data_IF_152244378448
#
_entry.id   IF_152244378448
#
_cell.length_a   1.000
_cell.length_b   1.000
_cell.length_c   1.000
_cell.angle_alpha   90.00
_cell.angle_beta   90.00
_cell.angle_gamma   90.00
#
_symmetry.space_group_name_H-M   'P 1'
#
loop_
_entity.id
_entity.type
_entity.pdbx_description
1 polymer ?
#
# COMPACT_ATOMS: atom_id res chain seq x y z
N UNK A 1 -7.05 -22.74 5.04
CA UNK A 1 -8.70 -22.57 4.41
C UNK A 1 -9.03 -20.88 4.92
N UNK A 2 -9.12 -20.20 4.45
CA UNK A 2 -10.18 -19.10 4.72
C UNK A 2 -11.16 -19.81 3.93
N UNK A 3 -12.34 -19.34 5.21
CA UNK A 3 -13.66 -19.70 4.44
C UNK A 3 -14.47 -18.97 3.11
N UNK A 4 -14.77 -19.16 2.78
CA UNK A 4 -15.90 -18.56 1.54
C UNK A 4 -15.94 -17.22 2.00
N UNK A 5 -16.45 -16.29 3.41
CA UNK A 5 -16.86 -15.04 3.78
C UNK A 5 -15.44 -14.31 3.52
N UNK A 6 -14.32 -15.15 3.94
CA UNK A 6 -12.84 -14.19 4.26
C UNK A 6 -12.47 -14.36 2.74
N UNK A 7 -12.52 -14.92 1.96
CA UNK A 7 -12.19 -14.55 0.32
C UNK A 7 -13.12 -13.62 -0.28
N UNK A 8 -14.45 -13.63 -0.13
CA UNK A 8 -15.37 -12.43 -0.24
C UNK A 8 -14.94 -10.96 0.03
N UNK A 9 -14.79 -11.23 1.79
CA UNK A 9 -14.00 -9.67 2.39
C UNK A 9 -13.03 -9.16 1.88
N UNK A 10 -11.90 -9.84 1.33
CA UNK A 10 -10.87 -9.50 0.55
C UNK A 10 -11.01 -8.60 -0.77
N UNK A 11 -11.78 -9.83 -1.58
CA UNK A 11 -12.41 -8.98 -2.59
C UNK A 11 -12.52 -8.10 -2.75
N UNK A 12 -13.65 -7.55 -1.96
CA UNK A 12 -14.57 -6.25 -1.48
C UNK A 12 -13.63 -5.41 -1.54
N UNK A 13 -12.35 -5.73 -0.47
CA UNK A 13 -11.17 -4.62 -0.27
C UNK A 13 -10.38 -4.30 -1.62
N UNK A 14 -9.90 -5.23 -2.04
CA UNK A 14 -9.51 -4.98 -3.32
C UNK A 14 -9.86 -3.91 -4.42
N UNK A 15 -11.41 -4.27 -4.71
CA UNK A 15 -12.42 -3.24 -5.30
C UNK A 15 -12.43 -2.27 -4.82
N UNK A 16 -12.37 -1.77 -3.01
CA UNK A 16 -12.28 -0.53 -2.51
C UNK A 16 -11.36 0.51 -2.86
N UNK A 17 -10.05 -0.19 -2.99
CA UNK A 17 -8.53 0.31 -3.48
C UNK A 17 -8.54 0.46 -4.82
N UNK A 18 -9.35 -0.57 -5.58
CA UNK A 18 -9.19 -0.48 -7.24
C UNK A 18 -8.15 -0.67 -7.22
N UNK A 19 -7.39 -2.26 -6.56
CA UNK A 19 -6.57 -3.22 -7.40
C UNK A 19 -6.52 -4.70 -7.39
N UNK A 20 -8.43 -5.05 -7.46
CA UNK A 20 -8.77 -6.16 -7.82
C UNK A 20 -8.20 -6.57 -9.26
N UNK A 21 -7.30 -7.31 -9.45
CA UNK A 21 -7.09 -7.92 -10.97
C UNK A 21 -8.31 -8.41 -11.79
N UNK A 22 -8.71 -7.49 -13.14
CA UNK A 22 -9.92 -7.89 -13.72
C UNK A 22 -9.49 -9.73 -14.54
N UNK A 23 -8.14 -10.22 -14.64
CA UNK A 23 -8.24 -11.39 -15.21
C UNK A 23 -7.45 -12.40 -14.09
N UNK A 24 -7.60 -12.50 -13.05
CA UNK A 24 -7.77 -13.45 -12.03
C UNK A 24 -6.97 -14.92 -12.73
N UNK A 25 -7.97 -15.61 -13.26
CA UNK A 25 -7.72 -16.79 -14.08
C UNK A 25 -6.97 -16.81 -15.18
N UNK A 26 -6.55 -15.59 -15.71
CA UNK A 26 -4.78 -15.85 -16.50
C UNK A 26 -3.94 -15.86 -15.80
N UNK A 27 -3.91 -16.00 -14.56
CA UNK A 27 -2.69 -16.22 -13.85
C UNK A 27 -2.12 -17.55 -13.54
N UNK A 28 -1.69 -18.23 -14.28
CA UNK A 28 -1.47 -19.77 -14.09
C UNK A 28 0.00 -20.51 -13.26
N UNK A 29 0.95 -19.19 -12.85
CA UNK A 29 2.15 -19.99 -11.86
C UNK A 29 1.74 -20.79 -11.41
N UNK A 30 2.53 -21.75 -10.95
CA UNK A 30 2.41 -22.60 -9.36
C UNK A 30 2.49 -22.29 -8.40
N UNK A 31 3.05 -20.84 -8.27
CA UNK A 31 2.61 -20.02 -6.99
C UNK A 31 0.96 -19.81 -6.86
N UNK A 32 -0.08 -19.86 -7.57
CA UNK A 32 -1.60 -20.00 -7.59
C UNK A 32 -1.36 -21.45 -6.67
N UNK A 33 -0.65 -22.51 -6.48
CA UNK A 33 -0.70 -23.36 -5.62
C UNK A 33 -0.31 -23.65 -4.49
N UNK A 34 0.32 -22.58 -3.85
CA UNK A 34 1.23 -22.92 -2.73
C UNK A 34 0.30 -21.45 -1.43
N UNK A 35 -0.68 -22.60 -1.12
CA UNK A 35 -1.00 -22.04 -0.03
C UNK A 35 -1.74 -20.80 -0.03
N UNK A 36 -2.06 -20.19 0.80
CA UNK A 36 -3.31 -18.79 1.12
C UNK A 36 -2.53 -17.42 1.24
N UNK A 37 -1.48 -17.23 0.90
CA UNK A 37 -0.58 -16.31 1.21
C UNK A 37 -0.53 -15.39 -0.72
N UNK A 38 -0.31 -15.99 -2.13
CA UNK A 38 -0.17 -15.68 -3.41
C UNK A 38 -2.05 -15.58 -3.61
N UNK A 39 -2.00 -14.46 -3.41
CA UNK A 39 -3.55 -14.21 -4.38
C UNK A 39 -3.65 -13.48 -5.56
N UNK A 40 -4.20 -14.06 -6.73
CA UNK A 40 -4.39 -13.71 -8.09
C UNK A 40 -5.35 -12.68 -8.17
N UNK A 41 -6.27 -12.61 -7.29
CA UNK A 41 -6.90 -11.43 -7.23
C UNK A 41 -6.72 -9.99 -6.87
N UNK A 42 -5.45 -10.39 -6.32
CA UNK A 42 -4.51 -8.35 -6.11
C UNK A 42 -3.55 -8.37 -7.57
N UNK A 43 -3.87 -7.77 -8.32
CA UNK A 43 -2.89 -6.91 -9.31
C UNK A 43 -1.67 -6.33 -8.73
N UNK A 44 -1.23 -6.19 -7.34
CA UNK A 44 -0.19 -5.48 -7.14
C UNK A 44 0.70 -6.55 -7.04
N UNK A 45 -0.04 -7.22 -6.10
CA UNK A 45 0.97 -8.71 -5.63
C UNK A 45 1.11 -9.53 -7.02
N UNK A 46 0.68 -9.64 -7.94
CA UNK A 46 0.45 -10.55 -9.21
C UNK A 46 1.68 -10.12 -10.15
N UNK A 47 2.08 -8.27 -10.26
CA UNK A 47 2.79 -7.79 -10.99
C UNK A 47 4.44 -7.78 -10.06
N UNK A 48 4.19 -7.95 -8.69
CA UNK A 48 5.06 -8.06 -8.04
C UNK A 48 6.22 -9.05 -8.04
N UNK A 49 5.18 -10.55 -8.01
CA UNK A 49 5.75 -11.79 -8.40
C UNK A 49 6.00 -12.24 -9.42
N UNK A 50 5.28 -11.52 -10.81
CA UNK A 50 5.85 -11.74 -11.79
C UNK A 50 7.60 -11.26 -12.13
N UNK A 51 7.71 -10.02 -11.41
CA UNK A 51 8.87 -9.45 -11.63
C UNK A 51 9.67 -9.97 -10.64
N UNK A 52 9.85 -10.81 -9.80
CA UNK A 52 10.49 -11.64 -9.08
C UNK A 52 11.00 -12.67 -9.39
N UNK A 53 9.54 -13.25 -10.08
CA UNK A 53 10.34 -14.59 -10.93
C UNK A 53 11.32 -14.46 -12.05
N UNK A 54 11.67 -13.12 -12.56
CA UNK A 54 12.83 -13.06 -13.40
C UNK A 54 13.76 -12.85 -12.56
N UNK A 55 13.64 -11.74 -11.22
CA UNK A 55 14.98 -11.35 -10.59
C UNK A 55 15.63 -12.34 -9.86
N UNK A 56 14.77 -12.73 -9.25
CA UNK A 56 15.28 -13.77 -8.12
C UNK A 56 14.85 -14.85 -8.66
N UNK A 57 14.22 -15.99 -9.31
CA UNK A 57 14.36 -16.79 -9.87
C UNK A 57 14.79 -17.45 -11.21
N UNK A 58 14.92 -16.18 -11.87
CA UNK A 58 15.82 -16.42 -12.98
C UNK A 58 15.66 -16.63 -14.01
N UNK A 59 13.99 -17.02 -14.32
CA UNK A 59 12.88 -17.20 -15.19
C UNK A 59 12.91 -15.82 -16.26
N UNK A 60 12.88 -16.00 -17.73
CA UNK A 60 12.56 -15.75 -18.56
C UNK A 60 11.15 -14.51 -18.77
N UNK A 61 11.79 -13.09 -19.20
CA UNK A 61 10.73 -12.28 -18.92
C UNK A 61 9.21 -12.53 -19.86
N UNK A 62 9.52 -13.45 -20.64
CA UNK A 62 8.86 -14.17 -22.10
C UNK A 62 7.49 -15.18 -20.86
N UNK A 63 8.15 -16.11 -20.46
CA UNK A 63 7.56 -17.08 -19.57
C UNK A 63 7.01 -16.41 -18.01
N UNK A 64 7.71 -15.57 -17.73
CA UNK A 64 7.02 -15.60 -16.32
C UNK A 64 5.86 -14.41 -16.85
N UNK A 65 6.52 -13.19 -17.83
CA UNK A 65 4.74 -12.75 -18.35
C UNK A 65 3.64 -13.23 -18.73
N UNK A 66 3.85 -14.41 -19.23
CA UNK A 66 2.71 -15.18 -19.72
C UNK A 66 1.96 -15.80 -18.37
N UNK A 67 2.97 -16.37 -17.83
CA UNK A 67 2.69 -17.28 -16.55
C UNK A 67 1.76 -16.44 -15.51
N UNK A 68 1.75 -15.19 -15.32
CA UNK A 68 1.01 -14.30 -14.74
C UNK A 68 -0.23 -13.24 -15.41
N UNK A 69 -0.52 -13.76 -16.51
CA UNK A 69 -1.51 -13.53 -17.25
C UNK A 69 -1.00 -12.01 -17.95
N UNK A 70 0.02 -11.66 -18.32
CA UNK A 70 0.01 -10.38 -18.51
C UNK A 70 1.34 -10.40 -20.10
N UNK A 71 1.02 -9.18 -20.67
CA UNK A 71 2.13 -8.93 -22.16
C UNK A 71 3.57 -8.57 -21.73
N UNK A 72 4.48 -9.23 -22.06
CA UNK A 72 5.74 -8.43 -22.75
C UNK A 72 5.71 -6.88 -22.00
N UNK A 73 5.01 -5.81 -22.96
CA UNK A 73 5.06 -4.93 -22.84
C UNK A 73 4.60 -4.26 -21.49
N UNK A 74 3.55 -5.18 -21.03
CA UNK A 74 2.95 -4.68 -19.44
C UNK A 74 4.19 -5.75 -18.40
N UNK A 75 5.04 -6.05 -18.75
CA UNK A 75 6.72 -6.32 -17.85
C UNK A 75 7.20 -5.04 -18.06
N UNK A 76 8.14 -4.68 -18.74
CA UNK A 76 8.73 -4.11 -18.84
C UNK A 76 7.54 -2.42 -18.13
N UNK A 77 6.39 -2.34 -18.85
CA UNK A 77 5.84 -1.39 -18.11
C UNK A 77 6.02 -1.25 -16.50
N UNK A 78 5.89 -2.03 -16.01
CA UNK A 78 6.17 -2.72 -14.10
C UNK A 78 6.62 -2.62 -13.80
N UNK A 79 8.12 -3.11 -14.33
CA UNK A 79 9.53 -3.22 -14.11
C UNK A 79 9.99 -1.52 -14.03
N UNK A 80 9.89 -0.56 -14.96
CA UNK A 80 9.88 0.66 -14.86
C UNK A 80 9.13 1.60 -13.49
N UNK A 81 8.08 1.26 -14.17
CA UNK A 81 7.47 1.54 -12.63
C UNK A 81 7.84 1.07 -11.13
N UNK A 82 7.86 -0.04 -10.94
CA UNK A 82 8.76 -0.25 -10.01
C UNK A 82 9.88 0.30 -9.42
N UNK A 83 10.97 0.34 -10.58
CA UNK A 83 12.13 0.78 -10.14
C UNK A 83 11.99 2.33 -10.09
N UNK A 84 10.77 2.77 -10.54
CA UNK A 84 11.01 4.44 -9.53
C UNK A 84 10.12 4.54 -8.45
N UNK A 85 9.10 3.69 -8.10
CA UNK A 85 8.05 4.00 -7.06
C UNK A 85 7.96 3.06 -6.21
N UNK A 86 9.29 1.62 -6.58
CA UNK A 86 8.92 0.68 -5.63
C UNK A 86 7.52 0.05 -5.92
N UNK A 87 7.31 -0.62 -4.71
CA UNK A 87 5.75 -1.32 -4.45
C UNK A 87 4.41 0.01 -4.93
N UNK A 88 4.86 0.74 -4.71
CA UNK A 88 3.59 1.87 -4.90
C UNK A 88 3.37 2.24 -6.68
N UNK A 89 4.93 2.01 -7.25
CA UNK A 89 4.63 1.95 -8.75
C UNK A 89 4.00 0.82 -9.07
N UNK A 90 3.35 -0.23 -8.68
CA UNK A 90 2.75 -1.55 -9.34
C UNK A 90 0.73 -0.89 -9.49
N UNK A 91 0.69 -0.05 -8.77
CA UNK A 91 -0.48 0.41 -8.50
C UNK A 91 -1.42 0.99 -9.91
N UNK A 92 -2.64 0.33 -10.14
CA UNK A 92 -3.32 0.62 -11.11
C UNK A 92 -3.19 2.22 -11.25
N UNK A 93 -2.75 2.93 -12.65
CA UNK A 93 -2.64 4.54 -12.53
C UNK A 93 -4.22 4.60 -13.30
N UNK A 94 -4.78 5.61 -12.71
CA UNK A 94 -6.24 6.24 -11.94
C UNK A 94 -6.49 6.87 -13.48
N UNK A 95 -7.58 5.85 -13.98
CA UNK A 95 -7.79 5.33 -15.42
C UNK A 95 -9.38 6.76 -15.35
N UNK A 96 -8.81 7.78 -15.95
CA UNK A 96 -9.14 8.89 -16.26
C UNK A 96 -8.71 9.87 -17.44
N UNK A 97 -9.36 10.77 -18.29
CA UNK A 97 -9.01 12.17 -18.75
C UNK A 97 -7.62 12.46 -17.80
N UNK A 98 -6.75 11.71 -18.79
CA UNK A 98 -5.23 12.64 -17.55
C UNK A 98 -4.63 13.76 -18.07
N UNK A 99 -5.64 14.28 -18.91
CA UNK A 99 -5.35 16.14 -19.55
C UNK A 99 -7.17 16.61 -19.62
N UNK A 100 -7.38 17.79 -19.48
CA UNK A 100 -8.39 18.24 -20.30
C UNK A 100 -7.56 18.67 -21.88
N UNK A 101 -7.44 18.18 -22.68
CA UNK A 101 -7.05 18.60 -23.96
C UNK A 101 -7.61 19.79 -24.16
N UNK A 102 -8.75 20.65 -23.90
CA UNK A 102 -8.85 22.23 -24.32
C UNK A 102 -8.31 22.66 -23.02
N UNK A 103 -7.59 22.61 -22.06
CA UNK A 103 -6.98 23.56 -21.34
C UNK A 103 -5.21 23.06 -21.07
N UNK A 104 -4.63 23.68 -21.58
CA UNK A 104 -2.82 23.17 -21.88
C UNK A 104 -2.41 24.02 -20.82
N UNK A 105 -1.25 23.53 -20.29
CA UNK A 105 -0.48 24.92 -19.78
C UNK A 105 -0.16 26.12 -20.11
N UNK A 106 -0.14 26.40 -21.34
CA UNK A 106 0.04 27.39 -21.87
C UNK A 106 -1.54 28.60 -22.11
N UNK A 107 -2.96 27.60 -22.08
CA UNK A 107 -3.91 28.35 -22.27
C UNK A 107 -4.21 28.56 -20.12
N UNK A 108 -3.80 27.49 -19.51
CA UNK A 108 -4.01 28.23 -17.96
C UNK A 108 -2.94 29.11 -17.54
N UNK A 109 -1.82 29.46 -18.45
CA UNK A 109 -1.07 30.29 -17.65
C UNK A 109 -1.23 31.80 -18.43
N UNK A 110 -1.81 31.64 -19.46
CA UNK A 110 -2.64 33.00 -20.02
C UNK A 110 -3.25 33.22 -18.54
N UNK A 111 -4.56 32.29 -18.56
CA UNK A 111 -5.97 32.55 -17.18
C UNK A 111 -5.20 33.08 -16.09
N UNK A 112 -4.09 32.48 -15.75
CA UNK A 112 -3.29 33.03 -14.45
C UNK A 112 -2.84 34.65 -14.43
N UNK A 113 -2.47 34.87 -15.89
CA UNK A 113 -1.35 36.01 -15.75
C UNK A 113 -2.58 37.70 -16.31
N UNK A 114 -4.26 36.69 -16.53
CA UNK A 114 -4.99 37.63 -16.79
C UNK A 114 -5.25 37.82 -15.67
N UNK A 115 -6.17 37.11 -14.60
CA UNK A 115 -6.24 36.95 -13.32
C UNK A 115 -5.87 37.69 -12.40
N UNK A 116 -4.48 37.63 -12.70
CA UNK A 116 -3.34 38.57 -11.76
C UNK A 116 -3.43 39.88 -12.16
N UNK A 117 -3.19 40.46 -13.47
CA UNK A 117 -3.74 41.69 -13.70
C UNK A 117 -4.96 42.36 -13.76
N UNK A 118 -5.82 41.59 -13.34
CA UNK A 118 -7.44 41.76 -13.22
C UNK A 118 -8.04 40.57 -12.40
N UNK A 119 -8.06 41.22 -10.69
CA UNK A 119 -8.50 39.99 -9.75
C UNK A 119 -10.19 40.48 -9.98
N UNK A 120 -11.10 41.07 -10.64
CA UNK A 120 -12.33 41.50 -10.69
C UNK A 120 -13.05 40.21 -11.51
N UNK A 121 -11.70 40.09 -12.52
CA UNK A 121 -12.25 38.94 -13.76
C UNK A 121 -13.41 37.60 -13.60
N UNK A 122 -14.31 37.57 -13.83
CA UNK A 122 -15.40 36.64 -13.83
C UNK A 122 -14.81 35.19 -14.29
N UNK A 123 -15.48 34.17 -14.34
CA UNK A 123 -14.71 33.15 -15.12
C UNK A 123 -15.13 32.73 -16.29
N UNK A 124 -16.35 33.77 -16.35
CA UNK A 124 -16.89 33.82 -18.04
C UNK A 124 -16.32 34.46 -18.36
N UNK A 125 -15.54 35.58 -18.23
CA UNK A 125 -14.60 36.56 -19.21
C UNK A 125 -13.23 36.11 -18.94
N UNK A 126 -12.68 35.38 -18.39
CA UNK A 126 -11.89 34.58 -18.58
C UNK A 126 -12.44 33.39 -19.73
N UNK A 127 -13.14 32.87 -20.18
CA UNK A 127 -13.35 31.97 -21.12
C UNK A 127 -13.38 32.51 -22.35
N UNK A 128 -14.13 34.09 -22.76
CA UNK A 128 -14.52 34.49 -23.61
C UNK A 128 -12.71 35.45 -24.02
N UNK A 129 -11.73 35.45 -23.32
CA UNK A 129 -10.55 35.87 -23.32
C UNK A 129 -9.69 34.79 -23.81
N UNK A 130 -9.95 33.54 -23.76
CA UNK A 130 -9.38 32.08 -24.41
C UNK A 130 -9.64 31.97 -25.38
N UNK A 131 -11.32 31.90 -25.75
CA UNK A 131 -11.72 31.83 -27.22
C UNK A 131 -10.97 32.16 -28.02
N UNK A 132 -10.96 33.81 -27.55
CA UNK A 132 -10.77 34.69 -28.63
C UNK A 132 -8.93 34.65 -29.35
N UNK A 133 -8.20 34.68 -27.62
CA UNK A 133 -6.87 33.98 -27.82
C UNK A 133 -6.42 32.52 -28.48
N UNK A 134 -6.98 31.57 -27.98
CA UNK A 134 -6.35 30.49 -28.34
C UNK A 134 -7.55 29.59 -29.26
N UNK A 135 -8.60 29.80 -29.58
CA UNK A 135 -9.83 29.22 -30.27
C UNK A 135 -10.48 27.82 -29.42
N UNK A 136 -9.98 28.14 -28.27
CA UNK A 136 -10.41 26.97 -27.21
C UNK A 136 -11.49 27.18 -26.52
N UNK A 137 -12.87 26.40 -27.09
CA UNK A 137 -13.86 26.67 -26.54
C UNK A 137 -14.09 25.82 -24.69
N UNK A 138 -14.05 26.40 -23.42
CA UNK A 138 -13.62 25.93 -22.53
C UNK A 138 -14.74 26.65 -21.61
N UNK A 139 -15.12 25.75 -21.06
CA UNK A 139 -16.17 26.11 -19.91
C UNK A 139 -16.14 26.93 -18.93
N UNK A 140 -16.58 27.69 -18.12
CA UNK A 140 -15.99 28.56 -17.03
C UNK A 140 -15.52 27.74 -16.06
N UNK A 141 -16.40 26.92 -15.96
CA UNK A 141 -16.43 25.72 -14.66
C UNK A 141 -14.96 24.80 -14.46
N UNK A 142 -14.72 24.57 -16.06
CA UNK A 142 -13.83 24.13 -15.70
C UNK A 142 -12.53 25.01 -15.85
N UNK A 143 -12.34 26.14 -16.47
CA UNK A 143 -11.32 27.35 -16.11
C UNK A 143 -10.76 27.02 -14.74
N UNK A 144 -11.62 27.77 -13.97
CA UNK A 144 -11.95 27.56 -12.84
C UNK A 144 -11.44 26.49 -11.60
N UNK A 145 -11.89 25.14 -12.39
CA UNK A 145 -11.54 24.17 -11.85
C UNK A 145 -10.03 23.83 -12.00
N UNK A 146 -9.32 23.93 -13.23
CA UNK A 146 -8.09 23.84 -13.20
C UNK A 146 -7.07 24.61 -12.67
N UNK A 147 -7.39 25.98 -12.40
CA UNK A 147 -6.86 26.83 -11.52
C UNK A 147 -6.84 26.41 -10.14
N UNK A 148 -8.09 26.19 -9.54
CA UNK A 148 -7.44 25.78 -8.60
C UNK A 148 -6.85 24.49 -8.22
N UNK A 149 -6.71 23.35 -9.42
CA UNK A 149 -5.75 22.33 -8.97
C UNK A 149 -4.61 22.59 -9.04
N UNK A 150 -3.82 23.86 -9.77
CA UNK A 150 -2.84 24.04 -9.78
C UNK A 150 -2.31 25.11 -8.67
N UNK A 151 -3.39 25.78 -7.83
CA UNK A 151 -2.56 26.27 -6.77
C UNK A 151 -2.41 24.96 -5.36
N UNK A 152 -3.06 23.73 -5.56
CA UNK A 152 -2.28 22.77 -4.22
C UNK A 152 -1.25 21.75 -5.21
N UNK A 153 -0.72 22.19 -6.39
CA UNK A 153 0.54 21.09 -7.20
C UNK A 153 1.64 22.38 -6.26
N UNK A 154 1.62 23.59 -5.93
CA UNK A 154 2.75 24.28 -5.73
C UNK A 154 3.70 23.66 -4.42
N UNK A 155 3.37 22.68 -3.78
CA UNK A 155 3.95 21.90 -2.52
C UNK A 155 4.42 21.03 -2.35
N UNK A 156 5.59 20.93 -2.17
CA UNK A 156 6.28 19.34 -2.27
C UNK A 156 7.92 18.87 -2.95
N UNK A 157 8.71 20.02 -2.16
CA UNK A 157 9.74 19.16 -3.15
C UNK A 157 10.37 18.51 -1.99
N UNK A 158 11.36 17.12 -2.30
CA UNK A 158 11.39 16.53 -0.98
C UNK A 158 12.84 16.32 -1.02
N UNK A 159 13.73 16.71 -0.10
CA UNK A 159 15.08 16.78 0.44
C UNK A 159 15.63 15.57 0.68
N UNK A 160 16.84 15.15 0.02
CA UNK A 160 17.49 13.59 0.06
C UNK A 160 18.52 13.63 1.51
N UNK A 161 18.39 12.46 2.14
CA UNK A 161 19.41 11.61 2.86
C UNK A 161 19.00 10.33 3.22
N UNK A 162 20.03 9.93 3.61
CA UNK A 162 20.30 8.38 3.85
C UNK A 162 19.51 7.78 5.33
N UNK A 163 18.39 7.11 4.65
CA UNK A 163 17.80 6.26 5.42
C UNK A 163 17.00 4.58 4.15
N UNK A 164 16.90 4.21 4.33
CA UNK A 164 16.78 3.04 3.04
C UNK A 164 15.43 3.99 3.27
N UNK A 165 15.18 4.15 1.78
CA UNK A 165 13.80 4.78 1.17
C UNK A 165 12.71 4.01 1.09
N UNK A 166 11.17 4.55 2.02
CA UNK A 166 10.16 4.25 2.19
C UNK A 166 9.91 3.03 0.79
N UNK A 167 10.18 3.36 -0.17
CA UNK A 167 9.82 1.54 -0.87
C UNK A 167 10.67 0.75 -0.22
N UNK A 168 12.17 0.88 -0.18
CA UNK A 168 13.09 -0.34 0.06
C UNK A 168 12.37 -1.25 1.76
N UNK A 169 12.19 -0.39 2.37
CA UNK A 169 11.24 -1.52 3.47
C UNK A 169 10.15 -1.68 3.15
N UNK A 170 9.60 -1.22 2.45
CA UNK A 170 8.17 -2.40 1.81
C UNK A 170 8.47 -3.59 0.81
N UNK A 171 9.58 -3.55 0.58
CA UNK A 171 10.26 -4.59 -0.24
C UNK A 171 10.65 -5.46 0.64
N UNK A 172 11.41 -4.99 1.70
CA UNK A 172 12.02 -6.47 2.42
C UNK A 172 10.51 -6.49 3.38
N UNK A 173 10.06 -6.06 3.51
CA UNK A 173 8.59 -6.52 4.70
C UNK A 173 7.71 -7.39 3.67
N UNK A 174 7.62 -6.88 2.76
CA UNK A 174 6.65 -7.89 1.82
C UNK A 174 7.73 -9.07 1.57
N UNK A 175 8.72 -9.25 1.40
CA UNK A 175 9.17 -10.81 1.82
C UNK A 175 9.45 -11.35 2.66
N UNK A 176 9.46 -10.48 3.94
CA UNK A 176 9.37 -11.42 5.56
C UNK A 176 8.07 -11.80 5.42
N UNK A 177 6.89 -11.42 5.23
CA UNK A 177 5.38 -11.27 5.04
C UNK A 177 5.86 -13.19 3.89
N UNK A 178 6.25 -12.97 3.09
CA UNK A 178 6.35 -13.63 2.11
C UNK A 178 7.28 -15.20 2.88
N UNK A 179 8.15 -15.24 3.51
CA UNK A 179 8.80 -15.89 3.88
C UNK A 179 8.22 -16.60 5.08
N UNK A 180 7.50 -15.85 5.96
CA UNK A 180 6.77 -16.41 6.77
C UNK A 180 5.87 -17.03 6.20
N UNK A 181 5.07 -17.13 5.35
CA UNK A 181 3.92 -18.12 4.98
C UNK A 181 4.18 -19.43 4.38
N UNK A 182 5.62 -19.27 3.96
CA UNK A 182 5.96 -20.70 3.67
C UNK A 182 6.44 -21.64 4.55
N UNK A 183 6.77 -20.87 5.92
CA UNK A 183 7.11 -21.51 7.38
C UNK A 183 6.05 -21.52 8.49
N UNK A 184 6.32 -21.92 9.52
CA UNK A 184 5.26 -21.98 10.42
C UNK A 184 5.19 -20.54 11.34
N UNK A 185 5.79 -19.97 11.00
CA UNK A 185 5.91 -18.74 11.64
C UNK A 185 4.46 -17.66 11.91
N UNK A 186 4.49 -17.26 13.14
CA UNK A 186 3.34 -16.69 14.12
C UNK A 186 2.37 -15.57 13.07
N UNK A 187 1.30 -15.43 13.13
CA UNK A 187 0.52 -14.25 12.18
C UNK A 187 0.69 -13.33 12.47
N UNK A 188 1.66 -12.19 12.50
CA UNK A 188 1.72 -10.90 13.02
C UNK A 188 0.19 -10.37 12.44
N UNK A 189 0.03 -9.29 13.00
CA UNK A 189 -1.16 -8.14 12.06
C UNK A 189 -0.52 -7.39 11.32
N UNK A 190 0.28 -7.76 10.63
CA UNK A 190 0.68 -7.44 9.32
C UNK A 190 0.04 -8.55 8.07
N UNK A 191 0.49 -9.20 8.63
CA UNK A 191 0.15 -10.53 7.86
C UNK A 191 -1.61 -10.83 7.77
N UNK A 192 -2.31 -10.55 9.13
CA UNK A 192 -3.75 -10.81 8.72
C UNK A 192 -4.26 -9.48 8.18
N UNK A 193 -3.66 -8.48 7.98
CA UNK A 193 -4.03 -7.01 7.16
C UNK A 193 -3.55 -7.99 5.53
N UNK A 194 -2.73 -8.25 5.38
CA UNK A 194 -2.31 -8.48 4.08
C UNK A 194 -3.44 -9.79 3.62
N UNK A 195 -3.35 -10.69 4.40
CA UNK A 195 -4.90 -11.64 3.75
C UNK A 195 -5.96 -11.47 3.46
N UNK A 196 -6.22 -10.26 4.77
CA UNK A 196 -7.90 -10.07 4.86
C UNK A 196 -8.38 -8.86 3.70
N UNK A 197 -7.20 -8.14 3.55
CA UNK A 197 -7.64 -6.64 2.62
C UNK A 197 -7.04 -6.43 1.58
N UNK A 198 -5.71 -7.28 1.50
CA UNK A 198 -4.66 -7.37 0.32
C UNK A 198 -3.82 -6.56 0.76
N UNK A 199 -2.71 -6.45 -0.48
CA UNK A 199 -1.19 -5.99 -0.53
C UNK A 199 -1.28 -4.24 -0.50
N UNK A 200 -2.44 -3.57 -0.74
CA UNK A 200 -2.43 -2.29 -0.77
C UNK A 200 -2.36 -1.88 0.82
N UNK A 201 -3.83 -2.29 1.26
CA UNK A 201 -4.27 -2.07 2.34
C UNK A 201 -2.96 -2.33 3.60
N UNK A 202 -2.08 -3.45 3.21
CA UNK A 202 -0.90 -4.05 4.09
C UNK A 202 -0.05 -2.60 3.84
N UNK A 203 0.10 -1.99 3.06
CA UNK A 203 1.52 -1.12 2.41
C UNK A 203 0.67 0.41 2.79
N UNK A 204 -0.43 0.49 3.03
CA UNK A 204 -1.04 1.48 3.95
C UNK A 204 -0.67 1.90 4.93
N UNK A 205 -0.94 0.83 5.95
CA UNK A 205 -1.11 0.44 7.08
C UNK A 205 0.76 0.34 7.59
N UNK A 206 1.76 -0.06 6.96
CA UNK A 206 3.30 0.17 6.92
C UNK A 206 3.47 1.51 6.74
N UNK A 207 3.24 2.34 5.99
CA UNK A 207 3.61 3.46 5.81
C UNK A 207 3.23 4.66 6.77
N UNK A 208 1.80 4.32 7.60
CA UNK A 208 1.31 4.78 9.03
C UNK A 208 2.35 4.46 10.18
N UNK A 209 3.15 3.36 10.06
CA UNK A 209 3.84 3.30 11.25
C UNK A 209 5.18 3.42 11.00
N UNK A 210 5.75 3.23 9.88
CA UNK A 210 7.05 3.93 9.31
C UNK A 210 7.42 5.50 9.81
N UNK A 211 6.56 6.40 9.89
CA UNK A 211 6.20 8.11 10.62
C UNK A 211 6.18 8.34 11.63
N UNK A 212 6.56 7.03 12.72
CA UNK A 212 7.14 6.65 14.09
C UNK A 212 8.37 6.38 14.33
N UNK A 213 9.01 7.22 14.73
CA UNK A 213 10.86 6.95 14.79
C UNK A 213 10.92 5.56 14.71
N UNK A 214 12.21 4.77 14.21
CA UNK A 214 12.64 3.79 14.45
C UNK A 214 12.77 3.35 15.95
N UNK A 215 13.48 4.29 16.66
CA UNK A 215 13.59 3.98 17.86
C UNK A 215 12.59 3.85 18.91
N UNK A 216 11.46 4.08 18.49
CA UNK A 216 10.48 3.61 19.45
C UNK A 216 9.51 2.10 19.18
N UNK A 217 9.94 2.14 17.90
CA UNK A 217 9.51 0.66 17.53
C UNK A 217 10.57 -0.75 18.08
N UNK A 218 11.39 -0.50 18.24
CA UNK A 218 12.23 -1.11 19.27
C UNK A 218 11.55 -0.95 21.01
N UNK A 219 10.72 0.25 21.12
CA UNK A 219 10.19 0.23 22.61
C UNK A 219 8.72 -0.23 22.75
N UNK A 220 8.49 -1.48 22.24
CA UNK A 220 7.39 -2.26 22.15
C UNK A 220 7.56 -3.39 21.84
N UNK A 221 8.94 -4.46 22.49
CA UNK A 221 9.18 -5.59 22.95
C UNK A 221 9.01 -5.28 24.23
N UNK A 222 7.91 -5.44 24.70
CA UNK A 222 7.68 -5.51 26.25
C UNK A 222 9.20 -7.08 26.68
N UNK A 223 10.05 -6.39 27.11
CA UNK A 223 11.17 -7.53 28.19
C UNK A 223 10.08 -7.97 29.05
N UNK A 224 8.92 -9.01 29.10
CA UNK A 224 9.24 -9.88 30.20
C UNK A 224 9.99 -9.92 31.37
N UNK A 225 9.57 -8.45 32.20
CA UNK A 225 10.90 -8.11 33.41
C UNK A 225 10.75 -9.53 34.08
N UNK A 226 12.13 -10.13 34.53
CA UNK A 226 12.24 -11.34 34.79
C UNK A 226 12.60 -10.31 36.42
N UNK A 227 11.10 -11.41 37.38
CA UNK A 227 10.96 -10.40 38.49
C UNK A 227 12.12 -10.66 39.03
N UNK A 228 12.76 -9.40 40.05
CA UNK A 228 13.95 -9.76 41.02
C UNK A 228 14.00 -11.07 41.80
N UNK A 229 14.76 -11.57 42.14
CA UNK A 229 14.80 -12.95 41.98
C UNK A 229 14.98 -12.83 44.17
N UNK A 230 14.07 -11.85 44.32
CA UNK A 230 14.51 -11.37 45.80
C UNK A 230 13.12 -11.73 46.37
N UNK A 231 11.54 -11.66 46.05
CA UNK A 231 10.68 -12.31 46.18
C UNK A 231 9.58 -13.00 46.06
N UNK A 232 10.72 -14.27 45.30
CA UNK A 232 10.22 -15.10 44.85
C UNK A 232 9.94 -16.44 46.25
N UNK A 233 10.56 -16.34 47.43
CA UNK A 233 10.60 -17.15 48.34
C UNK A 233 9.46 -17.11 49.42
N UNK A 234 9.26 -15.74 49.55
CA UNK A 234 8.38 -15.36 50.37
C UNK A 234 6.58 -15.32 50.18
N UNK A 235 6.69 -15.42 48.51
CA UNK A 235 5.01 -15.56 48.05
C UNK A 235 5.21 -17.06 48.07
N UNK A 236 5.94 -17.78 47.93
CA UNK A 236 5.63 -19.24 47.96
C UNK A 236 5.47 -19.81 49.33
N UNK A 237 6.04 -19.62 50.32
CA UNK A 237 5.87 -19.59 51.75
C UNK A 237 4.27 -18.94 52.15
N UNK A 238 3.52 -17.90 51.87
CA UNK A 238 1.93 -17.43 51.76
C UNK A 238 1.46 -18.11 51.14
N UNK A 239 1.66 -18.95 49.82
CA UNK A 239 0.88 -19.47 49.31
C UNK A 239 0.38 -20.95 50.08
N UNK A 240 2.03 -21.31 50.68
CA UNK A 240 1.79 -22.20 51.03
C UNK A 240 1.43 -22.96 52.64
N UNK A 241 1.36 -21.64 52.95
CA UNK A 241 0.62 -21.49 54.39
C UNK A 241 -1.10 -21.17 54.53
N UNK A 242 -0.94 -20.39 53.16
CA UNK A 242 -2.93 -20.73 53.18
C UNK A 242 -3.47 -21.61 52.41
N UNK A 243 -2.61 -23.23 51.61
CA UNK A 243 -3.05 -24.28 51.30
C UNK A 243 -3.02 -24.94 52.11
N UNK A 244 -2.15 -24.81 53.27
CA UNK A 244 -2.30 -26.41 54.38
C UNK A 244 -3.41 -25.52 55.78
N UNK A 245 -4.06 -24.78 55.54
CA UNK A 245 -4.77 -24.25 56.09
C UNK A 245 -6.60 -24.77 55.88
N UNK A 246 -6.70 -25.45 55.06
CA UNK A 246 -8.33 -25.84 54.25
C UNK A 246 -7.66 -27.07 54.16
N UNK A 247 -7.50 -28.33 55.33
CA UNK A 247 -8.42 -29.27 55.27
C UNK A 247 -9.08 -29.76 56.28
N UNK A 248 -10.70 -29.93 55.59
CA UNK A 248 -11.49 -30.33 56.49
C UNK A 248 -11.18 -31.89 57.71
N UNK A 249 -11.59 -31.41 58.60
CA UNK A 249 -11.72 -32.74 59.48
C UNK A 249 -13.17 -33.66 59.09
N UNK A 250 -12.62 -35.03 58.75
CA UNK A 250 -13.96 -36.04 58.74
C UNK A 250 -13.43 -36.62 59.88
N UNK A 251 -14.10 -36.69 60.93
CA UNK A 251 -13.91 -38.03 61.76
C UNK A 251 -14.83 -39.11 61.41
N UNK A 252 -14.74 -40.50 61.58
CA UNK A 252 -15.46 -42.10 61.17
C UNK A 252 -16.98 -42.05 61.99
#
# INVERSE_FOLDING_TARGET
MPGKAAKKSKRDALKRHGTLNPHPNAVTDPLVETGDFFDRDDVVQVKYEMLRRVTVDEQSVTQSAAAFGFSRPTYYQAEADFQRDGLFGLLPEKRGPRRGHKLTPEVLDFAIQLRASDPSLRPLDLAAAIQERFAVNAHPRSIEGALRRQKKKTSLNPAAGACKTAPEILISAYEDLRQAAEGSSSRGLGMAIFLGQGMVAWMLACSRVGSTNPDNARRCQTPAAPLPNELRGEIVLVLATMALKQAPEVHP
#
